data_IF_371386764298
#
_entry.id   IF_371386764298
#
_cell.length_a   1.000
_cell.length_b   1.000
_cell.length_c   1.000
_cell.angle_alpha   90.00
_cell.angle_beta   90.00
_cell.angle_gamma   90.00
#
_symmetry.space_group_name_H-M   'P 1'
#
loop_
_entity.id
_entity.type
_entity.pdbx_description
1 polymer ?
#
# COMPACT_ATOMS: atom_id res chain seq x y z
N UNK A 1 3.10 -8.73 -2.81
CA UNK A 1 2.94 -7.48 -3.41
C UNK A 1 3.60 -6.78 -3.96
N UNK A 2 2.98 -5.98 -5.09
CA UNK A 2 3.53 -5.08 -5.86
C UNK A 2 3.45 -3.17 -6.01
N UNK A 3 4.70 -2.68 -5.48
CA UNK A 3 4.92 -0.99 -5.58
C UNK A 3 4.75 -0.58 -6.81
N UNK A 4 3.44 0.76 -6.52
CA UNK A 4 3.66 1.22 -7.94
C UNK A 4 3.79 2.73 -7.60
N UNK A 5 4.37 3.89 -8.22
CA UNK A 5 4.33 5.09 -8.45
C UNK A 5 4.81 5.20 -9.83
N UNK A 6 3.99 7.06 -9.77
CA UNK A 6 4.13 7.83 -11.26
C UNK A 6 4.25 9.05 -10.62
N UNK A 7 5.16 9.50 -11.81
CA UNK A 7 5.53 10.78 -12.05
C UNK A 7 4.26 11.62 -13.32
N UNK A 8 3.93 12.32 -12.81
CA UNK A 8 2.79 13.07 -13.09
C UNK A 8 3.40 14.43 -14.29
N UNK A 9 2.59 15.40 -15.07
CA UNK A 9 2.81 16.57 -15.65
C UNK A 9 1.58 17.24 -16.11
N UNK A 10 1.54 18.83 -16.49
CA UNK A 10 0.21 19.55 -16.61
C UNK A 10 0.70 19.23 -18.35
N UNK A 11 -1.07 19.13 -18.98
CA UNK A 11 -0.95 19.13 -20.17
C UNK A 11 -2.01 20.32 -19.75
N UNK A 12 -2.59 20.89 -21.98
CA UNK A 12 -3.32 21.63 -21.99
C UNK A 12 -4.92 21.04 -21.31
N UNK A 13 -5.31 20.10 -20.84
CA UNK A 13 -6.81 19.36 -20.64
C UNK A 13 -6.32 19.29 -19.17
N UNK A 14 -5.22 18.47 -19.01
CA UNK A 14 -5.25 17.86 -17.33
C UNK A 14 -4.37 18.48 -16.63
N UNK A 15 -3.90 19.10 -15.37
CA UNK A 15 -3.32 18.85 -14.08
C UNK A 15 -2.26 17.81 -14.06
N UNK A 16 -2.57 16.98 -14.28
CA UNK A 16 -1.99 15.32 -13.99
C UNK A 16 -2.53 14.53 -14.90
N UNK A 17 -1.18 14.13 -15.82
CA UNK A 17 -1.24 13.35 -16.91
C UNK A 17 0.25 12.35 -16.76
N UNK A 18 0.15 11.15 -17.01
CA UNK A 18 0.66 9.97 -16.51
C UNK A 18 2.36 10.21 -17.53
N UNK A 19 3.71 10.51 -16.89
CA UNK A 19 4.69 10.72 -18.05
C UNK A 19 5.65 9.51 -17.19
N UNK A 20 5.79 9.02 -16.13
CA UNK A 20 6.64 8.13 -15.67
C UNK A 20 5.76 7.25 -14.94
N UNK A 21 6.28 5.67 -14.99
CA UNK A 21 5.34 4.52 -13.94
C UNK A 21 6.87 3.92 -14.17
N UNK A 22 6.95 3.32 -12.55
CA UNK A 22 7.44 2.28 -12.08
C UNK A 22 6.80 1.24 -11.36
N UNK A 23 6.93 0.11 -11.80
CA UNK A 23 6.63 -1.14 -10.98
C UNK A 23 7.76 -1.93 -10.07
N UNK A 24 7.52 -2.30 -8.91
CA UNK A 24 8.85 -2.88 -8.00
C UNK A 24 8.00 -3.79 -7.63
N UNK A 25 8.52 -5.20 -7.14
CA UNK A 25 8.16 -6.43 -6.58
C UNK A 25 8.71 -6.34 -5.06
N UNK A 26 8.27 -7.23 -4.30
CA UNK A 26 8.76 -7.20 -2.64
C UNK A 26 10.04 -7.26 -2.42
N UNK A 27 11.30 -7.82 -3.47
CA UNK A 27 12.45 -7.80 -3.17
C UNK A 27 12.97 -6.62 -3.81
N UNK A 28 12.52 -5.77 -4.58
CA UNK A 28 13.42 -4.38 -4.78
C UNK A 28 13.40 -4.22 -6.47
N UNK A 29 13.33 -5.70 -7.06
CA UNK A 29 13.70 -6.27 -8.59
C UNK A 29 12.33 -4.75 -9.45
N UNK A 30 12.96 -4.45 -10.57
CA UNK A 30 12.10 -3.62 -11.32
C UNK A 30 11.22 -4.30 -12.35
N UNK A 31 9.75 -4.21 -12.32
CA UNK A 31 9.46 -5.04 -13.26
C UNK A 31 8.72 -4.32 -14.58
N UNK A 32 8.54 -3.01 -14.36
CA UNK A 32 7.99 -2.05 -15.03
C UNK A 32 9.07 -1.03 -14.71
N UNK A 33 9.65 0.09 -15.88
CA UNK A 33 10.37 1.61 -15.08
C UNK A 33 10.01 2.26 -17.00
N UNK A 34 9.14 2.48 -17.56
CA UNK A 34 9.26 3.45 -18.56
C UNK A 34 8.16 5.12 -18.39
N UNK A 35 9.11 5.78 -19.39
CA UNK A 35 8.57 6.96 -19.41
C UNK A 35 7.15 6.66 -20.49
N UNK A 36 6.26 7.38 -20.93
CA UNK A 36 4.62 7.98 -21.22
C UNK A 36 4.79 8.94 -21.84
N UNK A 37 4.16 8.80 -23.20
CA UNK A 37 3.73 10.20 -23.49
C UNK A 37 2.48 10.29 -23.42
N UNK A 38 2.07 11.53 -23.00
CA UNK A 38 0.61 12.14 -22.78
C UNK A 38 0.16 12.06 -24.28
N UNK A 39 -1.55 12.15 -24.43
CA UNK A 39 -2.00 12.29 -25.83
C UNK A 39 -1.70 13.80 -26.08
N UNK A 40 -2.04 15.03 -24.69
CA UNK A 40 -2.55 16.12 -24.94
C UNK A 40 -0.91 16.64 -24.88
N UNK A 41 -0.30 18.22 -25.39
CA UNK A 41 0.53 18.70 -25.19
C UNK A 41 1.06 18.91 -23.45
N UNK A 42 1.88 18.86 -23.24
CA UNK A 42 2.55 18.56 -21.87
C UNK A 42 2.94 20.76 -22.18
N UNK A 43 2.05 21.21 -20.50
CA UNK A 43 2.30 22.65 -21.11
C UNK A 43 3.54 22.99 -19.59
N UNK A 44 3.91 21.67 -18.44
CA UNK A 44 4.58 21.91 -17.54
C UNK A 44 5.52 20.61 -16.99
N UNK A 45 6.30 20.15 -17.25
CA UNK A 45 6.67 18.66 -17.21
C UNK A 45 6.82 18.81 -14.93
N UNK A 46 6.36 19.73 -14.42
CA UNK A 46 6.53 19.34 -13.19
C UNK A 46 8.33 19.05 -12.80
N UNK A 47 9.27 19.21 -13.46
CA UNK A 47 10.93 18.88 -13.02
C UNK A 47 11.14 19.10 -11.46
N UNK A 48 11.01 19.82 -11.23
CA UNK A 48 11.14 20.04 -9.28
C UNK A 48 10.72 19.04 -8.83
N UNK A 49 9.45 18.28 -9.27
CA UNK A 49 8.44 17.10 -8.25
C UNK A 49 8.71 15.96 -9.24
N UNK A 50 8.64 16.01 -10.73
CA UNK A 50 8.49 14.46 -11.26
C UNK A 50 9.66 14.17 -11.72
N UNK A 51 10.94 14.99 -12.00
CA UNK A 51 12.17 14.95 -12.92
C UNK A 51 12.18 14.35 -13.58
N UNK A 52 11.25 14.97 -15.19
CA UNK A 52 10.55 15.01 -16.38
C UNK A 52 11.33 16.18 -16.32
N UNK A 53 12.38 15.89 -17.49
CA UNK A 53 12.36 17.49 -18.64
C UNK A 53 11.91 16.47 -19.78
N UNK A 54 11.68 17.64 -21.00
CA UNK A 54 11.74 17.96 -22.10
C UNK A 54 12.74 16.62 -23.04
N UNK A 55 13.90 16.80 -22.64
CA UNK A 55 14.95 16.16 -23.19
C UNK A 55 14.89 14.87 -23.05
N UNK A 56 14.05 14.16 -21.84
CA UNK A 56 13.85 12.78 -21.61
C UNK A 56 12.67 12.58 -22.34
N UNK A 57 11.66 13.47 -22.36
CA UNK A 57 10.24 13.14 -23.16
C UNK A 57 10.90 12.89 -24.92
N UNK A 58 11.60 13.47 -25.50
CA UNK A 58 11.86 12.86 -26.78
C UNK A 58 12.25 11.82 -27.92
N UNK A 59 11.15 11.87 -28.30
CA UNK A 59 11.55 10.59 -28.65
C UNK A 59 10.42 9.15 -27.96
N UNK A 60 10.05 9.70 -27.15
CA UNK A 60 8.72 8.59 -26.50
C UNK A 60 7.74 8.56 -27.23
N UNK A 61 7.66 7.17 -27.62
CA UNK A 61 6.04 7.17 -27.93
C UNK A 61 5.58 5.77 -27.36
N UNK A 62 5.60 5.51 -25.95
CA UNK A 62 4.81 4.82 -25.35
C UNK A 62 3.80 5.40 -24.57
N UNK A 63 2.71 5.00 -24.87
CA UNK A 63 1.31 5.42 -24.62
C UNK A 63 0.54 5.21 -23.18
N UNK A 64 -0.25 5.54 -22.68
CA UNK A 64 -1.11 5.23 -21.69
C UNK A 64 -1.45 3.92 -22.02
N UNK A 65 -2.27 3.19 -22.80
CA UNK A 65 -2.21 2.01 -23.26
C UNK A 65 -1.59 0.72 -23.40
N UNK A 66 -0.03 1.50 -23.80
CA UNK A 66 0.73 0.14 -23.56
C UNK A 66 1.14 -0.14 -22.05
N UNK A 67 0.91 1.26 -21.30
CA UNK A 67 1.12 0.83 -20.10
C UNK A 67 -0.05 0.04 -19.07
N UNK A 68 -1.36 0.49 -19.70
CA UNK A 68 -2.24 -0.62 -19.22
C UNK A 68 -1.81 -1.89 -19.60
N UNK A 69 -2.01 -2.13 -20.53
CA UNK A 69 -1.39 -3.25 -21.06
C UNK A 69 -0.30 -4.22 -21.14
N UNK A 70 0.77 -3.77 -20.72
CA UNK A 70 2.12 -4.14 -19.73
C UNK A 70 1.48 -4.53 -18.42
N UNK A 71 0.44 -3.94 -17.57
CA UNK A 71 0.52 -4.12 -16.50
C UNK A 71 -0.98 -5.07 -16.25
N UNK A 72 -1.40 -5.29 -17.06
CA UNK A 72 -2.16 -6.54 -17.11
C UNK A 72 -1.60 -7.91 -16.90
N UNK A 73 -0.22 -7.85 -17.72
CA UNK A 73 0.35 -8.72 -18.05
C UNK A 73 1.32 -8.82 -17.31
N UNK A 74 1.99 -8.46 -16.98
CA UNK A 74 2.70 -8.29 -15.44
C UNK A 74 2.55 -8.89 -13.93
N UNK A 75 1.57 -8.18 -13.89
CA UNK A 75 0.81 -8.22 -12.77
C UNK A 75 -0.28 -9.43 -12.48
N UNK A 76 -0.49 -10.33 -11.42
CA UNK A 76 -1.11 -11.81 -11.40
C UNK A 76 -2.79 -10.69 -10.92
N UNK A 77 -3.93 -11.48 -11.26
CA UNK A 77 -5.15 -11.22 -10.80
C UNK A 77 -5.40 -10.74 -9.66
N UNK A 78 -4.35 -11.10 -8.94
CA UNK A 78 -5.34 -10.92 -7.43
C UNK A 78 -3.29 -10.13 -6.76
N UNK A 79 -2.96 -9.38 -7.61
CA UNK A 79 -1.79 -8.36 -7.04
C UNK A 79 -2.60 -7.69 -6.49
N UNK A 80 -1.61 -7.38 -5.40
CA UNK A 80 -1.95 -6.20 -4.24
C UNK A 80 -1.20 -4.97 -4.60
N UNK A 81 -1.49 -3.99 -4.88
CA UNK A 81 -1.13 -2.42 -5.01
C UNK A 81 -0.09 -1.76 -4.07
N UNK A 82 1.14 -1.71 -4.15
CA UNK A 82 1.64 -0.67 -2.67
C UNK A 82 1.94 0.63 -3.37
N UNK A 83 1.68 1.62 -2.73
CA UNK A 83 2.11 3.08 -2.97
C UNK A 83 1.96 4.13 -1.61
N UNK A 84 1.88 5.25 -1.61
CA UNK A 84 1.81 6.25 -0.96
C UNK A 84 0.82 7.55 -1.78
N UNK A 85 -0.53 7.36 -0.74
CA UNK A 85 -1.45 8.30 -2.03
C UNK A 85 -2.00 7.75 -3.41
N UNK A 86 -2.43 6.50 -3.44
CA UNK A 86 -1.99 5.72 -4.28
C UNK A 86 -3.52 6.08 -5.60
N UNK A 87 -4.17 6.87 -4.81
CA UNK A 87 -5.23 7.55 -5.83
C UNK A 87 -4.59 8.70 -7.04
N UNK A 88 -3.53 8.87 -6.69
CA UNK A 88 -3.19 9.65 -7.56
C UNK A 88 -2.17 8.89 -8.84
N UNK A 89 -2.05 8.32 -8.67
CA UNK A 89 -1.33 7.12 -9.53
C UNK A 89 -2.61 6.56 -10.38
N UNK A 90 -3.41 5.78 -9.59
CA UNK A 90 -4.48 5.69 -9.90
C UNK A 90 -5.24 5.93 -11.34
N UNK A 91 -5.56 7.10 -10.79
CA UNK A 91 -6.37 8.46 -11.53
C UNK A 91 -5.27 8.71 -12.94
N UNK A 92 -4.21 8.69 -12.73
CA UNK A 92 -3.16 9.33 -13.70
C UNK A 92 -3.20 8.27 -14.71
N UNK A 93 -3.33 6.89 -14.12
CA UNK A 93 -3.30 5.55 -14.97
C UNK A 93 -4.36 5.29 -15.73
N UNK A 94 -5.16 5.90 -15.33
CA UNK A 94 -6.87 5.36 -15.60
C UNK A 94 -7.14 4.26 -15.57
N UNK A 95 -6.73 3.80 -14.20
CA UNK A 95 -7.22 2.43 -13.40
C UNK A 95 -7.54 2.07 -12.47
N UNK A 96 -8.54 1.45 -12.03
CA UNK A 96 -9.48 0.71 -10.51
C UNK A 96 -9.00 -0.48 -10.92
N UNK A 97 -8.18 -0.31 -9.02
CA UNK A 97 -7.53 -1.75 -8.51
C UNK A 97 -8.31 -2.27 -7.45
N UNK A 98 -8.30 -3.42 -7.14
CA UNK A 98 -9.17 -3.64 -6.19
C UNK A 98 -9.00 -3.68 -4.57
N UNK A 99 -7.18 -4.34 -5.03
CA UNK A 99 -6.25 -4.77 -3.88
C UNK A 99 -5.29 -3.41 -3.67
N UNK A 100 -5.34 -2.42 -2.71
CA UNK A 100 -4.58 -1.34 -3.03
C UNK A 100 -4.03 -0.77 -1.00
N UNK A 101 -2.73 -1.02 -0.96
CA UNK A 101 -2.34 -0.92 0.04
C UNK A 101 -1.50 0.79 0.21
N UNK A 102 -1.85 1.51 0.89
CA UNK A 102 -2.02 2.64 0.88
C UNK A 102 -0.86 3.15 2.09
N UNK A 103 0.50 3.07 1.80
CA UNK A 103 1.27 3.51 3.14
C UNK A 103 1.01 4.95 3.86
N UNK A 104 0.76 6.07 3.05
CA UNK A 104 -0.20 7.14 3.46
C UNK A 104 -1.43 7.26 4.63
N UNK A 105 -1.75 6.18 4.21
CA UNK A 105 -3.40 5.66 5.28
C UNK A 105 -2.65 4.70 6.67
N UNK A 106 -2.10 4.13 6.24
CA UNK A 106 -1.41 3.22 7.55
C UNK A 106 -0.64 3.66 8.45
N UNK A 107 0.44 4.89 7.63
CA UNK A 107 1.35 5.02 8.76
C UNK A 107 1.40 6.68 9.18
N UNK A 108 0.74 6.63 10.78
CA UNK A 108 0.16 8.17 10.54
C UNK A 108 0.56 8.52 11.97
N UNK A 109 1.57 9.04 12.69
CA UNK A 109 2.13 9.56 13.18
C UNK A 109 1.39 11.27 14.06
N UNK A 110 0.97 11.45 13.21
CA UNK A 110 0.20 12.99 13.72
C UNK A 110 -1.13 12.32 14.67
N UNK A 111 -1.65 11.13 14.46
CA UNK A 111 -2.86 10.63 15.46
C UNK A 111 -4.29 11.57 14.60
N UNK A 112 -4.52 12.59 13.70
CA UNK A 112 -5.55 13.04 13.03
C UNK A 112 -5.61 11.41 11.74
N UNK A 113 -7.22 11.09 11.58
CA UNK A 113 -7.03 10.16 10.84
C UNK A 113 -7.11 10.82 9.45
N UNK A 114 -7.72 12.25 9.16
CA UNK A 114 -7.28 12.57 7.84
C UNK A 114 -5.80 13.16 7.32
N UNK A 115 -5.20 13.24 8.45
CA UNK A 115 -3.36 13.84 8.21
C UNK A 115 -3.04 12.50 7.55
N UNK A 116 -2.07 13.10 6.61
CA UNK A 116 -1.34 12.49 5.68
C UNK A 116 0.11 13.00 5.87
N UNK A 117 1.08 12.04 6.13
CA UNK A 117 2.32 12.41 6.38
C UNK A 117 3.08 12.16 4.87
N UNK A 118 3.70 13.41 4.65
CA UNK A 118 4.79 12.98 3.30
C UNK A 118 5.33 11.69 3.10
N UNK A 119 5.81 10.50 1.99
CA UNK A 119 6.48 9.80 1.87
C UNK A 119 7.77 9.68 2.30
N UNK A 120 8.74 11.09 2.33
CA UNK A 120 9.85 11.28 2.58
C UNK A 120 9.72 11.53 4.17
N UNK A 121 8.89 12.04 4.90
CA UNK A 121 9.22 11.71 6.55
C UNK A 121 8.70 10.75 6.98
N UNK A 122 7.57 9.71 6.27
CA UNK A 122 7.52 8.36 6.95
C UNK A 122 9.16 7.38 6.59
N UNK A 123 9.44 7.90 5.13
CA UNK A 123 11.07 7.05 5.00
C UNK A 123 11.93 7.46 5.79
N UNK A 124 11.90 9.04 6.32
CA UNK A 124 13.48 9.43 7.12
C UNK A 124 12.57 8.62 9.06
N UNK A 125 11.73 8.67 8.57
CA UNK A 125 11.01 8.33 10.49
C UNK A 125 11.62 6.93 10.50
N UNK A 126 10.77 6.24 10.21
CA UNK A 126 10.72 4.70 9.72
C UNK A 126 11.63 3.65 9.57
N UNK A 127 12.46 4.48 7.86
CA UNK A 127 12.92 3.72 7.52
C UNK A 127 14.88 3.83 7.80
N UNK A 128 14.92 5.29 8.59
CA UNK A 128 16.03 6.23 8.20
C UNK A 128 16.57 6.32 6.82
N UNK A 129 15.90 6.70 6.39
CA UNK A 129 15.94 6.42 4.55
C UNK A 129 15.77 7.73 4.36
N UNK A 130 16.69 8.70 3.70
CA UNK A 130 16.49 10.47 2.65
C UNK A 130 16.51 9.98 1.38
N UNK A 131 15.10 10.13 1.13
CA UNK A 131 14.61 10.05 -0.06
C UNK A 131 14.19 11.09 -0.65
N UNK A 132 14.34 11.46 -2.34
CA UNK A 132 13.69 12.37 -2.84
C UNK A 132 14.99 13.45 -2.54
N UNK A 133 15.86 13.61 -2.50
CA UNK A 133 17.08 14.33 -2.06
C UNK A 133 17.47 14.70 -3.54
N UNK A 134 17.41 14.69 -4.49
CA UNK A 134 18.11 15.25 -5.92
C UNK A 134 16.94 16.42 -6.52
N UNK A 135 17.33 16.52 -7.83
CA UNK A 135 16.15 16.89 -8.75
C UNK A 135 15.02 16.21 -9.27
N UNK A 136 14.04 16.93 -8.74
CA UNK A 136 12.67 16.08 -9.32
C UNK A 136 12.89 14.65 -8.32
N UNK A 137 11.68 14.27 -8.25
CA UNK A 137 11.58 12.56 -7.42
C UNK A 137 11.79 11.48 -8.77
N UNK A 138 12.46 10.18 -7.80
CA UNK A 138 12.29 9.12 -8.90
C UNK A 138 11.03 8.25 -8.61
N UNK A 139 9.96 7.84 -9.40
CA UNK A 139 9.33 6.74 -9.08
C UNK A 139 9.58 5.50 -8.69
N UNK A 140 10.90 4.90 -9.18
CA UNK A 140 11.48 3.30 -8.68
C UNK A 140 11.96 3.93 -6.83
N UNK A 141 12.31 4.99 -6.47
CA UNK A 141 12.52 4.88 -5.26
C UNK A 141 11.34 5.33 -4.04
N UNK A 142 10.19 6.62 -4.82
CA UNK A 142 9.21 6.36 -3.98
C UNK A 142 8.06 4.92 -3.55
N UNK A 143 8.11 4.37 -5.13
CA UNK A 143 7.74 2.47 -5.07
C UNK A 143 8.45 2.34 -3.99
N UNK A 144 9.62 2.04 -3.80
CA UNK A 144 10.84 1.08 -3.11
C UNK A 144 10.30 1.61 -1.94
N UNK A 145 10.33 2.82 -1.06
CA UNK A 145 9.71 3.37 -0.03
C UNK A 145 9.02 2.88 0.49
N UNK A 146 7.78 2.92 -0.24
CA UNK A 146 6.35 2.53 -0.16
C UNK A 146 6.33 1.31 0.21
N UNK A 147 6.61 0.48 -0.45
CA UNK A 147 6.91 -1.44 -0.23
C UNK A 147 7.77 -1.57 1.06
N UNK A 148 8.87 -0.88 1.11
CA UNK A 148 9.14 -0.88 2.84
C UNK A 148 8.58 -0.37 3.85
N UNK A 149 8.44 0.29 3.45
CA UNK A 149 7.25 1.22 4.57
C UNK A 149 6.14 -0.10 5.02
N UNK A 150 5.23 -0.44 3.98
CA UNK A 150 4.29 -1.33 4.14
C UNK A 150 4.93 -2.70 4.59
N UNK A 151 6.21 -3.64 4.36
CA UNK A 151 6.38 -4.27 4.46
C UNK A 151 7.20 -4.39 6.51
N UNK A 152 7.92 -3.10 6.51
CA UNK A 152 7.91 -3.01 7.94
C UNK A 152 6.85 -2.68 8.92
N UNK A 153 5.57 -2.10 8.26
CA UNK A 153 4.05 -2.11 9.65
C UNK A 153 3.67 -3.22 9.77
N UNK A 154 3.97 -4.33 8.86
CA UNK A 154 3.53 -5.88 8.77
C UNK A 154 4.32 -6.83 9.70
N UNK A 155 5.87 -6.27 9.55
CA UNK A 155 6.77 -7.28 10.95
C UNK A 155 6.09 -6.60 12.47
N UNK A 156 6.55 -4.94 12.35
CA UNK A 156 5.70 -4.63 14.20
C UNK A 156 4.00 -4.68 13.93
N UNK A 157 3.34 -5.23 13.51
CA UNK A 157 1.91 -5.19 13.42
C UNK A 157 1.31 -4.22 13.21
N UNK A 158 -0.35 -4.39 13.23
CA UNK A 158 -1.21 -3.35 12.85
C UNK A 158 -1.18 -1.80 13.96
N UNK A 159 -0.78 -1.99 15.20
CA UNK A 159 -0.25 -1.05 15.74
C UNK A 159 0.55 -0.10 15.43
N UNK A 160 1.64 -0.71 14.91
CA UNK A 160 3.00 0.03 14.94
C UNK A 160 3.07 1.75 13.81
N UNK A 161 3.30 2.56 14.05
CA UNK A 161 3.24 4.00 13.21
C UNK A 161 1.82 4.45 13.08
N UNK A 162 0.94 4.02 13.70
CA UNK A 162 -0.54 4.49 13.63
C UNK A 162 -0.97 5.10 15.29
N UNK A 163 -0.31 6.53 15.55
CA UNK A 163 -1.21 6.85 17.03
C UNK A 163 -3.14 6.70 17.53
N UNK A 164 -3.47 6.94 15.83
CA UNK A 164 -5.07 7.00 16.03
C UNK A 164 -5.37 5.22 16.22
N UNK A 165 -4.67 4.55 16.11
CA UNK A 165 -4.25 2.67 16.47
C UNK A 165 -3.74 2.45 17.68
N UNK A 166 -3.41 3.21 18.68
CA UNK A 166 -2.66 3.25 19.95
C UNK A 166 -1.60 3.31 19.57
N UNK A 167 -0.30 3.30 18.62
CA UNK A 167 0.76 3.55 19.04
C UNK A 167 1.50 4.67 19.58
N UNK A 168 2.28 4.27 20.37
CA UNK A 168 2.93 5.49 20.94
C UNK A 168 4.10 6.40 20.56
N UNK A 169 3.94 7.55 19.86
CA UNK A 169 4.65 7.76 18.94
C UNK A 169 6.05 8.18 20.31
N UNK A 170 5.83 9.14 21.21
CA UNK A 170 6.52 9.60 22.00
C UNK A 170 7.55 8.78 22.67
N UNK A 171 7.26 7.73 22.62
CA UNK A 171 7.64 6.65 23.04
C UNK A 171 8.91 5.62 22.08
N UNK A 172 8.31 5.72 21.06
CA UNK A 172 9.11 5.41 19.59
C UNK A 172 10.37 6.40 19.50
N UNK A 173 10.01 7.66 19.82
CA UNK A 173 10.92 8.58 19.24
C UNK A 173 12.16 8.91 20.46
N UNK A 174 12.31 8.57 21.71
CA UNK A 174 12.83 8.21 22.98
C UNK A 174 13.62 6.93 22.83
N UNK A 175 13.08 5.63 22.52
CA UNK A 175 13.88 4.30 22.18
C UNK A 175 14.70 4.35 21.46
N UNK A 176 14.15 5.30 20.25
CA UNK A 176 15.52 5.50 18.98
C UNK A 176 16.26 6.66 19.19
N UNK A 177 16.47 7.88 20.49
CA UNK A 177 17.07 8.82 20.28
C UNK A 177 16.67 9.88 19.07
N UNK A 178 15.53 9.86 18.99
CA UNK A 178 14.74 11.02 17.87
C UNK A 178 14.32 12.28 18.32
N UNK A 179 14.40 13.40 17.62
CA UNK A 179 13.80 14.57 17.95
C UNK A 179 12.34 14.51 17.75
N UNK A 180 11.31 15.15 17.83
CA UNK A 180 10.21 15.41 16.99
C UNK A 180 10.27 16.16 16.32
N UNK A 181 10.22 15.13 15.00
CA UNK A 181 10.35 15.73 13.57
C UNK A 181 8.54 16.60 13.99
N UNK A 182 9.17 18.05 13.82
CA UNK A 182 7.73 19.05 13.46
C UNK A 182 7.32 19.08 12.50
N UNK A 183 5.53 19.04 12.23
CA UNK A 183 5.24 19.50 10.75
C UNK A 183 5.77 20.88 10.38
N UNK A 184 7.04 20.93 9.57
CA UNK A 184 7.34 22.28 9.19
C UNK A 184 7.89 22.33 7.99
N UNK A 185 7.32 23.97 7.66
CA UNK A 185 7.61 24.98 6.88
C UNK A 185 8.74 24.02 4.95
N UNK A 186 8.46 24.00 4.00
CA UNK A 186 8.95 24.36 2.78
C UNK A 186 10.47 24.81 2.81
N UNK A 187 11.20 24.09 3.11
CA UNK A 187 12.90 24.59 2.57
C UNK A 187 13.17 24.37 1.38
N UNK A 188 13.57 25.06 0.73
CA UNK A 188 14.10 25.33 -0.54
C UNK A 188 15.46 24.97 -0.77
N UNK A 189 15.65 24.26 -1.37
CA UNK A 189 17.25 23.72 -1.56
C UNK A 189 17.64 24.03 -2.41
N UNK A 190 18.43 24.51 -2.59
CA UNK A 190 19.59 25.08 -4.07
C UNK A 190 19.71 23.60 -4.81
N UNK A 191 20.12 23.83 -5.92
CA UNK A 191 20.06 22.58 -6.76
C UNK A 191 21.94 22.81 -7.02
N UNK A 192 22.23 20.98 -6.61
CA UNK A 192 23.21 20.27 -6.95
C UNK A 192 23.41 19.81 -8.52
N UNK A 193 24.50 19.64 -9.06
CA UNK A 193 25.02 19.59 -10.17
C UNK A 193 24.13 17.84 -10.60
N UNK A 194 23.44 17.73 -11.94
CA UNK A 194 22.87 16.28 -12.18
C UNK A 194 24.27 15.65 -12.23
N UNK A 195 24.71 14.11 -12.01
CA UNK A 195 25.27 13.63 -12.47
C UNK A 195 25.07 12.23 -13.15
N UNK A 196 25.11 11.88 -14.43
CA UNK A 196 24.72 11.11 -15.13
C UNK A 196 25.42 9.62 -15.08
N UNK A 197 24.80 8.59 -14.13
CA UNK A 197 25.79 7.25 -13.86
C UNK A 197 25.94 6.76 -15.49
N UNK A 198 27.53 6.25 -15.37
CA UNK A 198 27.86 5.49 -15.96
C UNK A 198 28.01 4.10 -16.43
N UNK A 199 26.90 3.34 -16.16
CA UNK A 199 26.43 2.00 -16.00
C UNK A 199 25.92 1.50 -16.80
N UNK A 200 26.19 0.47 -17.84
CA UNK A 200 25.34 0.18 -19.25
C UNK A 200 23.71 -0.20 -18.81
N UNK A 201 23.33 0.49 -19.53
CA UNK A 201 21.42 0.49 -19.34
C UNK A 201 20.95 -0.23 -19.53
N UNK A 202 19.98 -1.10 -18.94
CA UNK A 202 19.46 -2.53 -19.33
C UNK A 202 18.49 -2.38 -20.66
N UNK A 203 19.01 -3.60 -21.59
CA UNK A 203 17.66 -2.94 -22.76
C UNK A 203 17.09 -4.58 -22.99
N UNK A 204 15.72 -4.35 -23.97
CA UNK A 204 15.23 -5.23 -24.15
C UNK A 204 15.79 -6.27 -24.96
N UNK A 205 15.30 -7.40 -25.01
CA UNK A 205 16.09 -8.64 -25.41
C UNK A 205 15.36 -8.90 -26.83
N UNK A 206 14.08 -7.91 -27.37
CA UNK A 206 13.04 -8.05 -28.25
C UNK A 206 13.15 -7.03 -29.44
N UNK A 207 13.88 -6.12 -29.01
CA UNK A 207 14.05 -4.79 -29.87
C UNK A 207 14.84 -3.80 -29.59
N UNK A 208 16.24 -4.17 -28.30
CA UNK A 208 17.24 -3.19 -27.93
C UNK A 208 16.73 -2.29 -26.88
N UNK A 209 15.24 -1.45 -26.92
CA UNK A 209 15.41 -0.37 -26.52
C UNK A 209 15.77 -0.47 -25.03
N UNK A 210 15.77 0.56 -24.20
CA UNK A 210 15.75 0.80 -23.12
C UNK A 210 14.65 0.19 -22.41
N UNK A 211 14.95 -0.41 -21.36
CA UNK A 211 13.88 -1.22 -19.99
C UNK A 211 14.08 -0.56 -18.72
N UNK A 212 14.83 0.45 -18.51
CA UNK A 212 14.43 1.49 -17.23
C UNK A 212 14.84 2.88 -17.80
N UNK A 213 14.24 3.97 -17.00
CA UNK A 213 14.24 5.32 -17.38
C UNK A 213 15.48 5.96 -16.69
N UNK A 214 16.18 6.85 -17.10
CA UNK A 214 17.36 7.14 -16.51
C UNK A 214 17.31 7.76 -15.25
N UNK A 215 17.70 7.63 -14.25
CA UNK A 215 17.37 8.46 -13.11
C UNK A 215 18.09 9.83 -12.84
N UNK A 216 17.25 10.84 -12.67
CA UNK A 216 18.15 12.29 -12.28
C UNK A 216 18.13 12.29 -10.71
N UNK A 217 18.17 11.22 -9.67
CA UNK A 217 18.57 11.07 -8.45
C UNK A 217 19.82 10.52 -8.40
N UNK A 218 20.70 11.48 -7.89
CA UNK A 218 21.87 10.79 -7.41
C UNK A 218 21.70 9.98 -6.52
N UNK A 219 22.80 8.74 -6.59
CA UNK A 219 22.91 7.56 -6.47
C UNK A 219 21.98 6.34 -5.75
N UNK A 220 20.91 6.60 -6.69
CA UNK A 220 19.88 6.37 -6.43
C UNK A 220 19.83 5.08 -6.77
N UNK A 221 19.15 4.01 -6.22
CA UNK A 221 19.04 2.17 -6.16
C UNK A 221 18.65 1.67 -7.33
N UNK A 222 17.88 2.68 -8.08
CA UNK A 222 16.78 1.97 -9.50
C UNK A 222 18.10 1.86 -10.35
N UNK A 223 19.29 2.64 -10.39
CA UNK A 223 20.44 2.88 -11.47
C UNK A 223 21.64 1.46 -11.11
N UNK A 224 21.36 0.61 -10.27
CA UNK A 224 21.85 -0.20 -9.67
C UNK A 224 21.05 -1.65 -10.18
N UNK A 225 20.00 -1.57 -10.43
CA UNK A 225 19.10 -2.37 -10.59
C UNK A 225 19.52 -3.19 -11.83
N UNK A 226 19.37 -4.58 -12.03
CA UNK A 226 18.89 -5.55 -13.15
C UNK A 226 18.07 -4.87 -14.46
N UNK A 227 17.12 -4.31 -14.07
CA UNK A 227 16.02 -3.61 -14.81
C UNK A 227 15.09 -5.15 -15.63
N UNK A 228 13.49 -5.13 -16.22
CA UNK A 228 13.60 -6.19 -16.61
C UNK A 228 14.19 -5.94 -18.02
N UNK A 229 14.19 -7.43 -17.77
CA UNK A 229 14.44 -8.14 -19.74
C UNK A 229 13.62 -7.71 -20.88
N UNK A 230 12.32 -7.02 -20.93
CA UNK A 230 11.50 -6.80 -21.97
C UNK A 230 11.11 -5.81 -21.62
N UNK A 231 10.76 -5.01 -22.77
CA UNK A 231 9.97 -3.17 -22.49
C UNK A 231 8.91 -3.41 -22.19
N UNK A 232 7.89 -2.22 -22.00
CA UNK A 232 6.70 -1.99 -21.84
C UNK A 232 5.96 -2.32 -23.52
N UNK A 233 6.45 -2.25 -24.12
CA UNK A 233 5.91 -2.31 -25.62
C UNK A 233 5.93 -3.94 -26.05
N UNK A 234 7.01 -4.37 -25.98
CA UNK A 234 7.50 -5.98 -26.35
C UNK A 234 6.76 -6.52 -25.18
N UNK A 235 6.23 -6.58 -23.58
CA UNK A 235 5.57 -7.15 -22.72
C UNK A 235 3.82 -7.75 -23.74
N UNK A 236 3.72 -6.58 -24.86
CA UNK A 236 2.24 -6.66 -25.20
C UNK A 236 2.52 -7.82 -26.93
N UNK A 237 3.33 -8.22 -27.32
CA UNK A 237 3.43 -8.21 -28.62
C UNK A 237 1.85 -9.53 -29.40
N UNK A 238 1.36 -8.71 -29.57
CA UNK A 238 0.33 -9.23 -30.89
C UNK A 238 -0.69 -10.41 -30.94
N UNK A 239 -0.22 -11.55 -30.51
CA UNK A 239 -0.69 -12.39 -30.56
C UNK A 239 -1.51 -13.46 -29.56
N UNK A 240 -1.56 -12.78 -28.11
CA UNK A 240 -2.37 -13.32 -27.35
C UNK A 240 -3.75 -12.77 -27.17
N UNK A 241 -4.96 -13.70 -27.00
CA UNK A 241 -6.79 -12.73 -27.06
C UNK A 241 -6.58 -11.63 -25.25
N UNK A 242 -6.55 -10.63 -25.83
CA UNK A 242 -6.88 -9.68 -24.84
C UNK A 242 -8.19 -10.57 -23.86
N UNK A 243 -7.57 -10.75 -22.55
CA UNK A 243 -8.67 -10.29 -21.76
C UNK A 243 -9.18 -9.54 -21.58
N UNK A 244 -10.83 -9.48 -21.55
CA UNK A 244 -11.51 -8.69 -21.90
C UNK A 244 -11.90 -7.22 -20.79
N UNK A 245 -11.13 -7.25 -20.22
CA UNK A 245 -10.84 -5.74 -18.81
C UNK A 245 -10.78 -4.52 -20.09
N UNK A 246 -11.70 -4.02 -20.21
CA UNK A 246 -11.63 -2.97 -20.62
C UNK A 246 -11.46 -2.16 -19.32
N UNK A 247 -10.44 -1.03 -18.95
CA UNK A 247 -10.32 -0.02 -17.86
C UNK A 247 -11.47 0.93 -18.32
N UNK A 248 -11.05 1.65 -19.35
CA UNK A 248 -11.88 2.79 -20.21
C UNK A 248 -13.29 2.41 -19.37
N UNK A 249 -14.10 0.96 -19.44
CA UNK A 249 -15.63 0.91 -19.11
C UNK A 249 -15.64 0.89 -17.69
N UNK A 250 -14.60 0.57 -16.75
CA UNK A 250 -14.57 0.48 -15.46
C UNK A 250 -14.08 1.97 -14.66
N UNK A 251 -14.26 2.62 -15.73
CA UNK A 251 -14.08 4.30 -15.66
C UNK A 251 -14.62 5.18 -16.65
N UNK A 252 -16.14 4.52 -17.08
CA UNK A 252 -17.24 5.27 -17.05
C UNK A 252 -17.14 6.69 -16.32
N UNK A 253 -16.05 7.40 -16.45
CA UNK A 253 -15.83 8.61 -15.85
C UNK A 253 -17.43 9.17 -15.91
N UNK A 254 -18.37 9.02 -15.18
CA UNK A 254 -19.80 9.97 -15.27
C UNK A 254 -19.70 11.14 -14.99
N UNK A 255 -19.65 12.04 -15.78
CA UNK A 255 -19.58 13.71 -16.21
C UNK A 255 -20.52 14.13 -15.06
N UNK A 256 -21.43 12.80 -14.16
CA UNK A 256 -22.56 13.03 -13.55
C UNK A 256 -21.72 12.62 -12.07
N UNK A 257 -20.34 12.68 -11.61
CA UNK A 257 -19.84 12.01 -10.56
C UNK A 257 -20.48 12.95 -9.32
N UNK A 258 -21.14 13.55 -9.53
CA UNK A 258 -22.29 14.43 -7.89
C UNK A 258 -23.24 13.33 -8.15
N UNK A 259 -23.37 12.45 -8.78
CA UNK A 259 -24.76 11.89 -8.27
C UNK A 259 -24.51 9.95 -8.22
N UNK A 260 -23.71 9.82 -8.53
CA UNK A 260 -23.23 8.01 -8.15
C UNK A 260 -22.59 8.70 -6.52
N UNK A 261 -23.06 7.96 -5.71
CA UNK A 261 -22.76 7.62 -4.08
C UNK A 261 -21.27 7.07 -4.04
N UNK A 262 -20.16 8.18 -4.11
CA UNK A 262 -18.94 7.58 -3.61
C UNK A 262 -18.94 6.64 -2.58
N UNK A 263 -17.42 5.87 -2.82
CA UNK A 263 -17.11 5.15 -1.25
C UNK A 263 -17.33 5.81 0.04
N UNK A 264 -17.05 7.20 -0.42
CA UNK A 264 -16.96 7.86 0.95
C UNK A 264 -18.63 8.42 1.59
N UNK A 265 -19.49 8.56 0.54
CA UNK A 265 -20.70 8.43 0.32
C UNK A 265 -21.19 7.03 1.07
N UNK A 266 -20.87 5.92 0.90
CA UNK A 266 -21.41 4.99 1.81
C UNK A 266 -20.45 5.10 3.51
N UNK A 267 -19.39 5.58 3.27
CA UNK A 267 -18.45 5.68 4.65
C UNK A 267 -19.55 7.23 5.37
N UNK A 268 -19.92 8.40 4.49
CA UNK A 268 -20.60 9.27 5.22
C UNK A 268 -21.84 9.45 4.90
N UNK A 269 -22.45 8.84 4.67
CA UNK A 269 -24.22 8.98 4.10
C UNK A 269 -25.17 8.16 4.79
N UNK A 270 -25.25 7.36 5.46
CA UNK A 270 -25.68 6.13 6.69
C UNK A 270 -25.59 6.89 8.31
N UNK A 271 -26.29 7.12 8.98
CA UNK A 271 -25.70 7.23 10.51
C UNK A 271 -26.18 5.87 11.00
N UNK A 272 -25.60 4.85 11.04
CA UNK A 272 -25.58 3.85 11.11
C UNK A 272 -24.55 2.71 10.58
N UNK A 273 -23.61 3.31 9.68
CA UNK A 273 -22.67 2.02 9.14
C UNK A 273 -21.40 2.41 9.64
N UNK A 274 -20.88 1.50 10.65
CA UNK A 274 -19.81 1.49 11.58
C UNK A 274 -18.02 0.82 11.40
N UNK A 275 -17.44 0.88 11.89
CA UNK A 275 -16.38 0.06 11.96
C UNK A 275 -16.14 -0.60 13.52
N UNK A 276 -16.04 -2.12 13.33
CA UNK A 276 -15.97 -3.12 14.26
C UNK A 276 -14.41 -3.20 14.35
N UNK A 277 -14.10 -2.60 16.14
CA UNK A 277 -12.65 -3.15 16.34
C UNK A 277 -12.85 -3.94 17.65
N UNK A 278 -12.31 -4.65 17.15
CA UNK A 278 -12.08 -6.41 18.42
C UNK A 278 -10.90 -6.34 19.01
N UNK A 279 -9.86 -5.63 19.55
CA UNK A 279 -8.48 -5.28 20.07
C UNK A 279 -8.97 -5.28 21.68
N UNK A 280 -7.67 -6.20 22.02
CA UNK A 280 -7.71 -6.64 23.45
C UNK A 280 -7.29 -5.40 24.06
N UNK A 281 -6.41 -4.16 23.77
CA UNK A 281 -6.48 -3.25 24.14
C UNK A 281 -7.40 -2.14 24.16
N UNK A 282 -7.60 -1.33 24.98
CA UNK A 282 -8.46 -0.10 25.03
C UNK A 282 -7.89 1.01 24.59
N UNK A 283 -7.08 0.70 23.96
CA UNK A 283 -5.39 2.19 23.61
C UNK A 283 -6.72 2.63 22.33
N UNK A 284 -7.64 2.40 22.00
CA UNK A 284 -8.38 2.87 20.47
C UNK A 284 -9.62 3.59 21.17
N UNK A 285 -9.90 3.62 22.64
CA UNK A 285 -10.74 4.43 23.13
C UNK A 285 -10.60 5.99 23.46
N UNK A 286 -9.42 6.51 23.26
CA UNK A 286 -8.95 7.48 23.19
C UNK A 286 -10.07 8.29 22.48
N UNK A 287 -10.29 8.09 21.52
CA UNK A 287 -11.16 9.01 20.43
C UNK A 287 -12.69 8.56 20.34
N UNK A 288 -13.35 9.30 20.87
CA UNK A 288 -14.89 8.57 20.87
C UNK A 288 -15.25 9.24 19.29
N UNK A 289 -14.95 8.50 18.78
CA UNK A 289 -14.79 8.44 17.00
C UNK A 289 -16.24 7.97 16.67
N UNK A 290 -17.18 8.84 16.38
CA UNK A 290 -18.55 8.68 15.89
C UNK A 290 -18.30 7.53 14.57
N UNK A 291 -18.66 6.39 14.69
CA UNK A 291 -18.82 5.30 14.08
C UNK A 291 -17.83 4.11 13.87
N UNK A 292 -17.10 4.27 15.26
CA UNK A 292 -16.59 2.88 15.58
C UNK A 292 -16.84 2.13 16.73
N UNK A 293 -17.17 1.21 16.51
CA UNK A 293 -17.79 0.10 17.57
C UNK A 293 -16.42 -0.92 18.19
N UNK A 294 -16.51 -0.78 19.73
CA UNK A 294 -15.70 -1.20 20.23
C UNK A 294 -15.97 -2.51 21.11
N UNK A 295 -15.35 -3.57 20.80
CA UNK A 295 -15.70 -4.80 20.91
C UNK A 295 -14.19 -5.38 21.79
N UNK A 296 -13.82 -5.54 23.03
CA UNK A 296 -12.64 -5.76 23.29
C UNK A 296 -12.77 -6.92 23.89
N UNK A 297 -11.61 -7.79 23.49
CA UNK A 297 -12.15 -8.95 23.95
C UNK A 297 -11.92 -8.97 25.35
N UNK A 298 -11.23 -8.46 26.18
CA UNK A 298 -11.39 -8.57 28.09
C UNK A 298 -13.14 -8.49 28.48
N UNK A 299 -13.62 -8.13 27.86
CA UNK A 299 -15.07 -8.10 28.01
C UNK A 299 -15.77 -9.54 27.94
N UNK A 300 -15.22 -10.71 27.28
CA UNK A 300 -15.76 -11.73 26.91
C UNK A 300 -15.28 -12.51 27.67
N UNK A 301 -15.86 -13.82 28.03
CA UNK A 301 -15.51 -14.97 28.89
C UNK A 301 -14.78 -15.76 27.88
N UNK A 302 -14.85 -15.89 27.13
CA UNK A 302 -13.85 -16.68 26.23
C UNK A 302 -13.37 -16.64 24.54
N UNK A 303 -12.28 -17.12 24.21
CA UNK A 303 -12.10 -16.86 22.36
C UNK A 303 -13.50 -17.06 21.94
N UNK A 304 -14.34 -18.49 22.32
CA UNK A 304 -15.13 -18.11 21.45
C UNK A 304 -16.34 -17.80 21.40
N UNK A 305 -16.37 -17.30 22.74
CA UNK A 305 -17.73 -16.09 22.92
C UNK A 305 -17.72 -15.06 23.08
N UNK A 306 -16.06 -14.44 22.30
CA UNK A 306 -15.53 -13.35 21.69
C UNK A 306 -15.27 -13.60 20.16
N UNK A 307 -15.54 -14.72 19.27
CA UNK A 307 -15.75 -15.25 18.10
C UNK A 307 -17.17 -14.67 18.12
N UNK A 308 -17.82 -16.07 18.12
CA UNK A 308 -19.51 -15.81 18.49
C UNK A 308 -20.14 -14.13 18.10
N UNK A 309 -19.38 -13.79 19.30
CA UNK A 309 -19.98 -11.81 19.67
C UNK A 309 -19.65 -11.50 18.15
N UNK A 310 -18.28 -11.38 17.81
CA UNK A 310 -18.32 -10.83 16.43
C UNK A 310 -18.79 -11.36 15.30
N UNK A 311 -18.96 -12.69 14.91
CA UNK A 311 -20.06 -13.13 13.94
C UNK A 311 -21.08 -12.54 13.48
N UNK A 312 -21.64 -12.62 14.56
CA UNK A 312 -22.84 -11.75 15.40
C UNK A 312 -23.13 -10.20 14.75
N UNK A 313 -22.22 -9.59 14.79
CA UNK A 313 -21.69 -8.69 14.48
C UNK A 313 -21.08 -7.89 12.83
N UNK A 314 -20.06 -8.63 12.50
CA UNK A 314 -19.69 -8.41 11.26
C UNK A 314 -20.19 -7.96 9.72
N UNK A 315 -21.72 -9.05 10.21
CA UNK A 315 -22.29 -8.26 8.76
C UNK A 315 -22.74 -7.02 8.86
N UNK A 316 -23.31 -6.47 10.61
CA UNK A 316 -23.47 -4.98 10.52
C UNK A 316 -22.85 -3.99 10.33
N UNK A 317 -21.52 -4.60 9.71
CA UNK A 317 -20.48 -3.32 9.95
C UNK A 317 -19.61 -3.85 8.28
N UNK A 318 -19.61 -2.12 8.08
CA UNK A 318 -18.38 -1.84 6.94
C UNK A 318 -17.22 -2.89 7.00
N UNK A 319 -16.02 -2.76 7.64
CA UNK A 319 -14.95 -3.05 8.03
C UNK A 319 -15.16 -3.65 9.51
N UNK A 320 -14.34 -4.79 9.95
CA UNK A 320 -14.00 -5.71 11.00
C UNK A 320 -12.65 -5.48 11.12
N UNK A 321 -12.52 -5.02 12.31
CA UNK A 321 -11.22 -5.36 12.54
C UNK A 321 -10.39 -5.96 13.91
N UNK A 322 -10.30 -7.60 13.80
CA UNK A 322 -10.76 -8.14 14.78
C UNK A 322 -8.85 -8.66 15.21
N UNK A 323 -8.53 -8.64 16.01
CA UNK A 323 -7.72 -9.02 16.70
C UNK A 323 -7.83 -11.08 17.36
N UNK A 324 -7.23 -12.06 16.82
CA UNK A 324 -7.46 -13.02 17.52
C UNK A 324 -5.82 -13.52 18.12
N UNK A 325 -5.61 -13.74 18.97
CA UNK A 325 -4.49 -13.73 19.53
C UNK A 325 -4.96 -14.40 21.32
N UNK A 326 -4.14 -15.92 21.44
CA UNK A 326 -4.10 -16.45 22.58
C UNK A 326 -3.04 -15.82 23.51
N UNK A 327 -3.10 -15.22 24.75
CA UNK A 327 -2.26 -15.11 25.83
C UNK A 327 -1.94 -15.96 26.47
N UNK A 328 -0.80 -15.96 27.55
CA UNK A 328 0.04 -17.03 28.18
C UNK A 328 -1.30 -17.41 28.87
N UNK A 329 -2.21 -16.67 29.75
CA UNK A 329 -3.11 -17.03 30.52
C UNK A 329 -3.91 -17.62 30.34
N UNK A 330 -4.33 -17.43 29.04
CA UNK A 330 -5.37 -18.54 27.80
C UNK A 330 -4.52 -19.70 27.77
N UNK A 331 -3.60 -19.73 27.28
CA UNK A 331 -2.90 -20.75 27.00
C UNK A 331 -2.85 -21.38 28.09
N UNK A 332 -1.80 -21.01 29.25
CA UNK A 332 -2.06 -21.80 30.69
C UNK A 332 -3.32 -22.22 31.31
N UNK A 333 -4.77 -21.58 30.56
CA UNK A 333 -6.37 -22.49 31.17
C UNK A 333 -6.29 -23.47 29.90
N UNK A 334 -6.20 -23.50 28.77
CA UNK A 334 -6.18 -24.34 28.25
C UNK A 334 -5.50 -25.64 28.01
N UNK A 335 -4.46 -25.35 28.66
CA UNK A 335 -3.28 -26.71 29.15
C UNK A 335 -4.01 -27.39 30.21
N UNK A 336 -4.55 -26.28 31.41
CA UNK A 336 -5.19 -26.93 32.24
C UNK A 336 -6.85 -27.99 32.18
N UNK A 337 -7.27 -27.53 31.12
CA UNK A 337 -8.50 -28.19 31.23
C UNK A 337 -8.41 -29.68 30.00
N UNK A 338 -7.29 -29.11 28.97
CA UNK A 338 -6.61 -30.22 28.22
C UNK A 338 -6.22 -31.55 29.07
N UNK A 339 -5.57 -30.84 29.88
CA UNK A 339 -4.56 -31.81 30.82
C UNK A 339 -2.83 -32.42 29.76
N UNK A 340 -2.74 -31.28 28.70
CA UNK A 340 -1.69 -30.96 28.23
C UNK A 340 -0.19 -30.70 28.56
N UNK A 341 0.84 -32.09 28.82
CA UNK A 341 1.96 -31.95 29.48
C UNK A 341 3.39 -31.08 28.00
N UNK A 342 2.84 -31.59 27.16
CA UNK A 342 4.42 -31.24 25.81
C UNK A 342 3.66 -29.88 25.06
N UNK A 343 4.98 -28.86 25.11
CA UNK A 343 5.08 -27.99 24.49
C UNK A 343 4.43 -27.86 22.55
N UNK A 344 4.59 -28.64 22.39
CA UNK A 344 4.90 -29.14 21.11
C UNK A 344 2.87 -29.69 20.63
N UNK A 345 2.58 -29.83 21.40
CA UNK A 345 1.29 -30.36 21.52
C UNK A 345 0.25 -29.34 22.25
N UNK A 346 0.46 -28.14 23.14
CA UNK A 346 0.29 -26.94 23.59
C UNK A 346 0.20 -26.51 22.02
N UNK A 347 1.59 -25.94 21.24
CA UNK A 347 1.49 -24.96 20.19
C UNK A 347 0.38 -25.58 19.07
N UNK A 348 0.76 -27.46 18.56
CA UNK A 348 -0.33 -27.68 17.85
C UNK A 348 -2.04 -27.51 18.58
N UNK A 349 -2.21 -27.16 19.68
CA UNK A 349 -3.21 -27.39 19.56
C UNK A 349 -4.20 -25.62 20.08
N UNK A 350 -3.56 -25.13 20.29
CA UNK A 350 -3.43 -23.52 19.76
C UNK A 350 -3.34 -23.09 18.52
N UNK A 351 -3.35 -23.83 17.78
CA UNK A 351 -2.74 -23.63 16.03
C UNK A 351 -4.32 -24.00 15.57
N UNK A 352 -4.80 -25.75 15.90
CA UNK A 352 -6.13 -25.63 15.55
C UNK A 352 -7.22 -25.19 16.09
N UNK A 353 -7.47 -24.62 17.18
CA UNK A 353 -8.46 -23.90 17.52
C UNK A 353 -8.22 -22.14 17.44
N UNK A 354 -6.81 -21.81 16.71
CA UNK A 354 -6.76 -21.01 16.14
C UNK A 354 -7.75 -20.70 14.72
N UNK A 355 -7.28 -21.70 13.97
CA UNK A 355 -7.76 -22.14 12.81
C UNK A 355 -9.04 -22.05 12.61
N UNK A 356 -9.73 -22.88 13.59
CA UNK A 356 -11.11 -22.98 13.79
C UNK A 356 -12.19 -21.78 13.70
N UNK A 357 -10.97 -20.82 14.58
CA UNK A 357 -11.83 -19.40 15.08
C UNK A 357 -11.26 -18.48 13.38
N UNK A 358 -10.29 -19.19 13.10
CA UNK A 358 -10.72 -18.00 11.88
C UNK A 358 -11.74 -18.62 10.55
N UNK A 359 -11.93 -19.77 10.26
CA UNK A 359 -12.48 -20.28 9.25
C UNK A 359 -13.96 -19.64 9.68
N UNK A 360 -14.54 -19.64 11.11
CA UNK A 360 -16.05 -19.44 11.52
C UNK A 360 -15.79 -17.89 10.94
N UNK A 361 -15.04 -16.85 11.22
CA UNK A 361 -14.76 -15.38 11.20
C UNK A 361 -15.46 -15.38 9.42
N UNK A 362 -14.21 -16.50 8.56
CA UNK A 362 -14.13 -16.72 7.18
C UNK A 362 -15.78 -16.79 7.06
N UNK A 363 -16.23 -17.31 7.43
CA UNK A 363 -17.82 -18.38 6.97
C UNK A 363 -18.58 -17.12 7.19
N UNK A 364 -18.84 -16.59 8.82
CA UNK A 364 -19.47 -15.70 8.86
C UNK A 364 -19.16 -14.15 8.07
N UNK A 365 -18.14 -14.12 7.36
CA UNK A 365 -18.06 -12.92 6.48
C UNK A 365 -18.80 -12.91 5.37
N UNK A 366 -19.56 -12.27 4.12
CA UNK A 366 -20.42 -11.75 3.73
C UNK A 366 -19.51 -12.64 2.34
N UNK A 367 -20.19 -12.83 0.92
CA UNK A 367 -19.61 -13.15 -0.25
C UNK A 367 -18.97 -12.34 -0.90
N UNK A 368 -18.96 -11.26 -0.78
CA UNK A 368 -18.03 -10.29 -1.68
C UNK A 368 -17.27 -9.31 -0.36
N UNK A 369 -16.74 -9.99 0.57
CA UNK A 369 -15.83 -9.20 1.92
C UNK A 369 -14.37 -9.82 1.41
N UNK A 370 -13.51 -8.33 1.74
CA UNK A 370 -12.10 -8.79 1.91
C UNK A 370 -11.98 -9.10 2.93
N UNK A 371 -10.90 -10.51 3.18
CA UNK A 371 -10.28 -10.60 4.78
C UNK A 371 -8.82 -10.37 4.32
N UNK A 372 -8.67 -9.72 5.39
CA UNK A 372 -7.14 -9.44 5.69
C UNK A 372 -6.46 -10.21 7.14
N UNK A 373 -6.22 -11.67 6.99
CA UNK A 373 -5.18 -11.51 8.23
C UNK A 373 -4.35 -11.35 8.34
N UNK A 374 -3.37 -10.64 9.50
CA UNK A 374 -2.26 -10.78 9.80
C UNK A 374 -1.68 -11.59 11.00
N UNK A 375 -1.14 -12.69 10.75
CA UNK A 375 -0.34 -13.52 11.54
C UNK A 375 0.86 -13.21 12.40
N UNK A 376 1.06 -12.58 13.14
CA UNK A 376 1.95 -12.31 14.04
C UNK A 376 2.60 -13.42 14.65
N UNK A 377 3.96 -14.47 14.22
CA UNK A 377 4.86 -14.86 15.18
C UNK A 377 6.24 -14.37 15.14
N UNK A 378 6.38 -14.52 16.53
CA UNK A 378 8.50 -14.09 16.62
C UNK A 378 9.08 -14.32 15.80
N UNK A 379 9.24 -15.49 14.84
CA UNK A 379 10.16 -15.16 13.86
C UNK A 379 9.44 -14.63 12.45
N UNK A 380 8.61 -14.93 12.19
CA UNK A 380 7.64 -14.26 10.93
C UNK A 380 6.60 -13.56 11.06
N UNK A 381 6.17 -12.36 10.22
CA UNK A 381 4.93 -12.34 10.58
C UNK A 381 4.28 -12.69 8.65
N UNK A 382 2.97 -12.85 8.88
CA UNK A 382 2.64 -13.86 7.13
C UNK A 382 1.52 -12.89 7.38
N UNK A 383 0.78 -12.14 6.02
CA UNK A 383 -0.21 -11.72 5.66
C UNK A 383 -0.88 -12.70 4.84
N UNK A 384 -1.96 -13.23 5.39
CA UNK A 384 -3.52 -14.33 4.58
C UNK A 384 -4.34 -13.14 4.17
N UNK A 385 -4.66 -13.31 2.70
CA UNK A 385 -5.69 -12.73 2.09
C UNK A 385 -6.38 -13.67 1.22
N UNK A 386 -7.69 -13.20 1.63
CA UNK A 386 -8.72 -14.39 0.84
C UNK A 386 -10.13 -13.63 0.71
N UNK A 387 -10.68 -13.56 -0.52
CA UNK A 387 -11.82 -12.69 -0.83
C UNK A 387 -12.94 -13.76 -1.43
N UNK A 388 -13.98 -13.95 -0.14
CA UNK A 388 -14.61 -14.70 -0.18
C UNK A 388 -15.99 -14.40 -0.64
#
# INVERSE_FOLDING_TARGET
MFAIDCEMCITEVSNSELTRISVVNEDGDILLDTLVMPKSRIVNYLTEWSGITPELMEGVTVTLKDVQAALRRILPPDAILVGHSLEHDLRALKMAHPYCIDASMLLNYGGQRKERHSLKNLAELFLKEKIQMGYGHCSYEDAWAAMKLVKLKLDKGLIFGNVSYGWDYSKYLKDNDREHIPAKKRRTSKPKSVVLSTKKIPKCQTCDSRTIVNCTVRDCECVRSAGPVTCAVCYVDKNTEEGTINWEDALLVDDKADKEKHVKTFLDGEKAKTVLCGFRSNSLKKERTKGIIHKPRKKHESHEDYVERMLSEILAHNLALIEMNYDEKEVKLIVNELQIESDKEIQATIAEKMDTNIERLINGASQNSLILLVLTSPEKSILYINIK
#
